data_IF_808133710990
#
_entry.id   IF_808133710990
#
_cell.length_a   1.000
_cell.length_b   1.000
_cell.length_c   1.000
_cell.angle_alpha   90.00
_cell.angle_beta   90.00
_cell.angle_gamma   90.00
#
_symmetry.space_group_name_H-M   'P 1'
#
loop_
_entity.id
_entity.type
_entity.pdbx_description
1 polymer ?
#
# COMPACT_ATOMS: atom_id res chain seq x y z
N UNK A 1 15.02 -23.54 19.02
CA UNK A 1 14.17 -25.16 18.35
C UNK A 1 14.27 -25.07 17.22
N UNK A 2 15.83 -25.09 16.05
CA UNK A 2 16.11 -24.90 14.75
C UNK A 2 15.05 -25.94 13.81
N UNK A 3 14.98 -26.70 14.09
CA UNK A 3 14.33 -27.58 13.39
C UNK A 3 12.75 -27.34 13.23
N UNK A 4 12.19 -26.93 14.34
CA UNK A 4 10.64 -26.14 13.81
C UNK A 4 10.42 -24.91 13.03
N UNK A 5 11.76 -24.08 13.30
CA UNK A 5 11.54 -22.85 12.79
C UNK A 5 11.94 -23.12 11.01
N UNK A 6 13.34 -24.18 10.77
CA UNK A 6 13.18 -24.08 9.20
C UNK A 6 11.88 -25.03 8.85
N UNK A 7 11.56 -26.49 9.48
CA UNK A 7 9.66 -26.60 8.67
C UNK A 7 8.81 -25.74 8.57
N UNK A 8 8.62 -24.75 9.22
CA UNK A 8 7.59 -23.49 9.47
C UNK A 8 8.38 -22.63 8.03
N UNK A 9 9.43 -22.33 8.04
CA UNK A 9 9.76 -21.60 6.92
C UNK A 9 9.85 -22.08 5.47
N UNK A 10 10.02 -23.40 5.48
CA UNK A 10 9.93 -24.49 3.96
C UNK A 10 7.79 -24.28 4.00
N UNK A 11 7.42 -24.31 4.54
CA UNK A 11 5.79 -25.12 4.86
C UNK A 11 5.45 -23.17 4.35
N UNK A 12 5.60 -22.48 4.85
CA UNK A 12 5.13 -21.07 4.27
C UNK A 12 5.59 -20.40 2.72
N UNK A 13 6.59 -21.09 2.17
CA UNK A 13 7.24 -20.86 1.04
C UNK A 13 6.22 -21.90 0.00
N UNK A 14 6.03 -22.84 0.18
CA UNK A 14 5.28 -23.40 -0.30
C UNK A 14 3.56 -22.76 -0.31
N UNK A 15 3.04 -22.46 0.96
CA UNK A 15 2.04 -21.79 0.60
C UNK A 15 1.70 -20.42 -0.16
N UNK A 16 3.08 -20.16 -0.55
CA UNK A 16 3.08 -18.79 -1.57
C UNK A 16 2.76 -17.68 -1.03
N UNK A 17 3.31 -17.64 0.56
CA UNK A 17 3.46 -16.53 1.31
C UNK A 17 3.50 -14.82 0.68
N UNK A 18 2.16 -14.36 0.76
CA UNK A 18 2.68 -12.44 0.16
C UNK A 18 2.56 -11.61 1.41
N UNK A 19 2.90 -10.61 1.09
CA UNK A 19 2.80 -9.40 2.30
C UNK A 19 1.34 -8.88 2.36
N UNK A 20 1.21 -8.52 3.71
CA UNK A 20 0.09 -7.33 3.21
C UNK A 20 0.70 -5.92 3.54
N UNK A 21 0.13 -4.68 3.00
CA UNK A 21 0.48 -3.45 2.67
C UNK A 21 -0.30 -3.09 3.89
N UNK A 22 -0.53 -1.65 5.01
CA UNK A 22 -1.36 -1.27 5.81
C UNK A 22 -2.19 -0.08 4.79
N UNK A 23 -3.23 0.11 4.69
CA UNK A 23 -4.34 1.12 4.17
C UNK A 23 -4.53 2.23 4.74
N UNK A 24 -4.85 3.44 4.36
CA UNK A 24 -5.63 4.52 5.08
C UNK A 24 -7.13 4.82 4.58
N UNK A 25 -8.08 5.05 4.67
CA UNK A 25 -8.91 5.59 4.85
C UNK A 25 -8.60 7.09 4.47
N UNK A 26 -9.08 7.74 3.96
CA UNK A 26 -8.88 9.33 3.67
C UNK A 26 -10.02 9.65 3.14
N UNK A 27 -10.40 10.68 4.08
CA UNK A 27 -11.79 11.15 4.26
C UNK A 27 -11.23 12.97 3.22
N UNK A 28 -11.41 13.44 2.39
CA UNK A 28 -11.08 14.48 1.48
C UNK A 28 -12.03 15.35 1.31
N UNK A 29 -12.36 16.46 2.03
CA UNK A 29 -13.29 17.69 1.84
C UNK A 29 -12.82 18.63 0.43
N UNK A 30 -13.22 18.62 -0.28
CA UNK A 30 -12.88 19.45 -1.61
C UNK A 30 -14.00 20.30 -2.46
N UNK A 31 -13.92 21.74 -2.60
CA UNK A 31 -15.26 21.88 -3.35
C UNK A 31 -15.35 21.16 -4.67
N UNK A 32 -16.37 21.11 -5.57
CA UNK A 32 -17.25 20.74 -6.97
C UNK A 32 -16.10 20.70 -7.87
N UNK A 33 -15.37 22.14 -7.58
CA UNK A 33 -14.76 22.79 -9.42
C UNK A 33 -13.07 22.36 -9.03
N UNK A 34 -12.60 21.45 -8.59
CA UNK A 34 -11.51 20.86 -7.93
C UNK A 34 -11.44 19.39 -8.11
N UNK A 35 -12.57 18.81 -7.82
CA UNK A 35 -12.63 17.46 -7.72
C UNK A 35 -12.06 16.78 -8.74
N UNK A 36 -12.01 16.86 -9.84
CA UNK A 36 -11.33 15.85 -10.94
C UNK A 36 -10.25 15.73 -10.23
N UNK A 37 -9.19 17.13 -10.00
CA UNK A 37 -7.75 17.24 -9.49
C UNK A 37 -7.63 15.91 -8.40
N UNK A 38 -8.42 15.91 -7.61
CA UNK A 38 -8.30 14.88 -6.76
C UNK A 38 -8.32 13.26 -7.07
N UNK A 39 -9.14 12.64 -8.08
CA UNK A 39 -9.26 11.65 -8.76
C UNK A 39 -7.64 11.41 -9.38
N UNK A 40 -7.22 12.54 -10.11
CA UNK A 40 -5.99 12.45 -10.87
C UNK A 40 -4.64 11.73 -9.61
N UNK A 41 -4.70 12.81 -8.63
CA UNK A 41 -3.67 12.47 -7.73
C UNK A 41 -4.00 11.11 -7.10
N UNK A 42 -5.18 10.36 -6.30
CA UNK A 42 -5.21 9.31 -6.18
C UNK A 42 -5.01 8.11 -6.68
N UNK A 43 -5.75 8.20 -8.63
CA UNK A 43 -5.10 7.61 -9.38
C UNK A 43 -3.59 6.85 -9.26
N UNK A 44 -2.78 8.22 -9.46
CA UNK A 44 -1.41 8.42 -9.57
C UNK A 44 -0.68 7.30 -8.19
N UNK A 45 -1.53 7.80 -6.99
CA UNK A 45 -1.33 6.80 -5.68
C UNK A 45 -1.62 5.47 -5.43
N UNK A 46 -2.37 4.76 -6.53
CA UNK A 46 -3.02 3.39 -6.44
C UNK A 46 -4.75 3.66 -5.60
N UNK A 47 -4.68 4.80 -5.29
CA UNK A 47 -5.78 5.24 -4.70
C UNK A 47 -6.93 4.81 -5.12
N UNK A 48 -8.07 4.49 -4.25
CA UNK A 48 -9.50 4.31 -4.88
C UNK A 48 -10.07 5.02 -4.03
N UNK A 49 -11.50 5.60 -4.49
CA UNK A 49 -12.74 6.45 -4.45
C UNK A 49 -13.86 5.61 -4.60
N UNK A 50 -14.63 5.03 -3.33
CA UNK A 50 -15.46 4.46 -3.11
C UNK A 50 -17.06 5.41 -2.43
N UNK A 51 -16.62 6.73 -2.02
CA UNK A 51 -17.97 7.08 -1.59
C UNK A 51 -17.73 8.28 -1.94
N UNK A 52 -18.69 9.27 -2.61
CA UNK A 52 -18.77 10.39 -2.84
C UNK A 52 -19.87 11.27 -2.21
N UNK A 53 -19.79 12.26 -1.48
CA UNK A 53 -20.87 12.59 -0.44
C UNK A 53 -20.98 14.20 -0.32
N UNK A 54 -22.20 14.81 -0.95
CA UNK A 54 -22.10 16.33 -1.31
C UNK A 54 -22.88 16.61 0.15
N UNK A 55 -21.96 18.09 0.32
CA UNK A 55 -22.47 18.82 1.81
C UNK A 55 -23.73 19.07 1.48
N UNK A 56 -25.52 19.05 1.67
CA UNK A 56 -26.46 19.66 1.32
C UNK A 56 -25.91 21.53 2.10
N UNK A 57 -26.38 22.15 1.08
CA UNK A 57 -26.60 24.10 1.40
C UNK A 57 -25.07 24.09 1.06
N UNK A 58 -23.94 23.19 0.70
CA UNK A 58 -22.83 24.22 0.26
C UNK A 58 -22.12 23.59 -1.74
N UNK A 59 -21.49 24.23 -1.75
CA UNK A 59 -20.31 23.52 -2.58
C UNK A 59 -19.30 22.36 -2.28
N UNK A 60 -19.03 21.98 -1.75
CA UNK A 60 -18.97 21.29 -1.00
C UNK A 60 -18.79 19.75 -0.90
N UNK A 61 -17.54 18.70 -1.21
CA UNK A 61 -17.92 17.64 -1.57
C UNK A 61 -17.08 16.52 -0.50
N UNK A 62 -17.53 15.55 -0.05
CA UNK A 62 -16.93 14.80 0.90
C UNK A 62 -16.38 13.64 -0.43
N UNK A 63 -14.73 12.93 0.02
CA UNK A 63 -14.56 11.61 -0.92
C UNK A 63 -13.93 10.29 0.10
N UNK A 64 -14.49 9.76 0.24
CA UNK A 64 -14.05 8.47 0.76
C UNK A 64 -13.16 7.60 -0.09
N UNK A 65 -11.84 7.46 0.20
CA UNK A 65 -10.98 6.94 -0.62
C UNK A 65 -9.84 5.78 0.13
N UNK A 66 -9.62 4.96 -0.52
CA UNK A 66 -8.44 4.07 -0.11
C UNK A 66 -7.38 4.53 -0.56
N UNK A 67 -6.40 4.53 0.11
CA UNK A 67 -4.83 5.09 0.08
C UNK A 67 -4.08 4.24 0.80
N UNK A 68 -2.69 3.12 -0.19
CA UNK A 68 -1.89 2.60 0.55
C UNK A 68 -1.20 3.24 1.40
N UNK A 69 -0.41 2.95 2.54
CA UNK A 69 0.24 3.67 3.58
C UNK A 69 1.79 3.88 2.35
N UNK A 70 2.17 3.04 2.00
CA UNK A 70 3.64 3.36 1.20
C UNK A 70 3.48 4.67 0.11
N UNK A 71 2.34 5.32 -0.51
CA UNK A 71 1.62 6.24 -1.32
C UNK A 71 1.63 7.34 -0.68
N UNK A 72 1.58 7.41 0.71
CA UNK A 72 1.08 8.42 1.11
C UNK A 72 1.60 8.98 1.19
N UNK A 73 3.49 8.70 1.60
CA UNK A 73 4.39 10.03 1.68
C UNK A 73 3.94 11.20 0.45
N UNK A 74 4.24 12.59 0.46
CA UNK A 74 4.05 13.73 -0.35
C UNK A 74 2.77 13.83 -0.46
N UNK A 75 1.46 12.72 -0.24
CA UNK A 75 0.34 13.11 -0.86
C UNK A 75 -0.72 14.27 -0.18
N UNK A 76 -0.35 14.83 1.06
CA UNK A 76 -1.11 16.12 1.21
C UNK A 76 -0.21 16.92 0.21
N UNK A 77 1.17 17.33 0.22
CA UNK A 77 1.57 18.45 -0.88
C UNK A 77 1.02 18.49 -2.21
N UNK A 78 1.12 17.44 -2.96
CA UNK A 78 0.58 16.92 -4.24
C UNK A 78 -0.70 17.27 -4.33
N UNK A 79 -1.66 16.64 -3.23
CA UNK A 79 -3.23 17.14 -2.90
C UNK A 79 -3.43 18.78 -3.23
N UNK A 80 -2.59 19.65 -2.31
CA UNK A 80 -2.30 20.83 -2.33
C UNK A 80 -2.03 21.84 -3.70
N UNK A 81 -1.40 21.54 -3.82
CA UNK A 81 -0.56 21.84 -5.49
C UNK A 81 -1.47 21.48 -6.69
N UNK A 82 -2.25 20.56 -6.59
CA UNK A 82 -3.15 20.23 -7.73
C UNK A 82 -4.42 20.48 -7.66
N UNK A 83 -5.06 21.02 -6.26
CA UNK A 83 -6.06 21.70 -6.13
C UNK A 83 -6.33 23.33 -5.46
N UNK A 84 -4.70 24.05 -5.60
CA UNK A 84 -4.90 25.33 -5.22
C UNK A 84 -5.18 25.57 -4.03
N UNK A 85 -4.59 24.31 -3.02
CA UNK A 85 -4.93 24.47 -1.11
C UNK A 85 -6.35 24.49 -1.29
N UNK A 86 -7.70 24.19 -2.07
CA UNK A 86 -8.82 24.14 -1.52
C UNK A 86 -9.24 22.35 -0.72
N UNK A 87 -8.58 21.23 -1.00
CA UNK A 87 -8.90 20.06 -0.83
C UNK A 87 -7.92 20.12 0.63
N UNK A 88 -8.34 19.59 1.81
CA UNK A 88 -8.31 18.60 3.06
C UNK A 88 -8.28 17.57 3.41
N UNK A 89 -7.50 16.87 3.46
CA UNK A 89 -7.01 15.40 3.74
C UNK A 89 -7.03 15.03 4.74
N UNK A 90 -8.18 14.18 5.67
CA UNK A 90 -7.85 13.65 6.89
C UNK A 90 -7.80 12.06 6.46
N UNK A 91 -6.67 11.56 6.98
CA UNK A 91 -6.16 10.06 6.71
C UNK A 91 -5.73 9.54 7.97
N UNK A 92 -6.82 7.90 8.04
CA UNK A 92 -6.93 7.48 9.44
C UNK A 92 -6.60 5.76 8.87
N UNK A 93 -5.60 4.94 9.95
CA UNK A 93 -6.01 3.82 9.58
C UNK A 93 -7.12 2.78 9.40
N UNK A 94 -7.18 1.99 8.40
CA UNK A 94 -8.16 1.44 8.34
C UNK A 94 -8.16 -0.08 8.52
N UNK A 95 -7.47 -0.50 7.69
CA UNK A 95 -7.31 -2.45 7.65
C UNK A 95 -6.11 -2.75 6.49
N UNK A 96 -5.85 -4.16 6.89
CA UNK A 96 -4.36 -4.42 6.04
C UNK A 96 -4.78 -5.23 4.48
N UNK A 97 -4.12 -5.33 3.55
CA UNK A 97 -4.54 -5.09 2.18
C UNK A 97 -3.40 -6.18 1.93
N UNK A 98 -3.74 -7.51 0.98
CA UNK A 98 -2.92 -8.04 0.40
C UNK A 98 -1.98 -7.64 -0.80
N UNK A 99 -0.98 -7.41 -0.43
CA UNK A 99 0.21 -6.38 -1.67
C UNK A 99 0.27 -7.28 -2.92
N UNK A 100 -0.62 -6.82 -4.40
CA UNK A 100 -0.24 -7.58 -5.70
C UNK A 100 1.39 -8.37 -6.37
N UNK A 101 1.34 -9.29 -6.39
CA UNK A 101 2.88 -9.79 -6.99
C UNK A 101 3.53 -10.63 -5.90
N UNK A 102 4.15 -11.87 -6.35
CA UNK A 102 4.79 -12.82 -5.91
C UNK A 102 6.14 -11.95 -4.80
N UNK A 103 6.67 -12.22 -4.10
CA UNK A 103 7.89 -11.68 -3.86
C UNK A 103 9.08 -12.76 -4.47
N UNK A 104 9.17 -13.53 -4.95
CA UNK A 104 9.87 -14.65 -5.47
C UNK A 104 9.84 -13.94 -6.73
N UNK A 105 9.45 -13.41 -7.95
CA UNK A 105 9.10 -12.86 -9.10
C UNK A 105 9.45 -11.46 -9.08
N UNK A 106 10.69 -11.03 -9.88
CA UNK A 106 11.51 -9.71 -10.16
C UNK A 106 10.09 -8.93 -10.94
N UNK A 107 10.38 -7.91 -10.87
CA UNK A 107 9.98 -6.38 -10.97
C UNK A 107 8.39 -5.93 -10.99
N UNK A 108 8.34 -6.82 -9.71
CA UNK A 108 6.72 -6.55 -8.73
C UNK A 108 7.49 -5.69 -7.75
N UNK A 109 6.29 -4.78 -7.12
CA UNK A 109 6.46 -4.08 -5.75
C UNK A 109 7.00 -4.87 -4.58
N UNK A 110 6.44 -5.56 -4.66
CA UNK A 110 6.59 -6.73 -3.42
C UNK A 110 7.90 -7.33 -2.90
N UNK A 111 8.65 -7.40 -4.33
CA UNK A 111 9.99 -8.24 -4.26
C UNK A 111 10.52 -7.13 -4.35
N UNK A 112 10.44 -5.79 -4.66
CA UNK A 112 11.34 -4.85 -4.70
C UNK A 112 11.51 -4.29 -3.06
N UNK A 113 10.63 -4.50 -2.63
CA UNK A 113 10.07 -4.31 -1.23
C UNK A 113 10.99 -5.13 0.04
N UNK A 114 10.50 -6.45 -0.13
CA UNK A 114 11.67 -7.65 0.05
C UNK A 114 12.86 -7.02 0.12
N UNK A 115 13.45 -7.45 -0.93
CA UNK A 115 14.48 -7.20 -0.91
C UNK A 115 15.69 -6.03 -0.26
N UNK A 116 14.72 -4.40 -0.29
CA UNK A 116 14.65 -3.28 0.24
C UNK A 116 15.03 -3.39 1.84
N UNK A 117 14.26 -4.61 2.74
CA UNK A 117 14.32 -4.34 3.91
C UNK A 117 15.48 -5.36 4.36
N UNK A 118 15.65 -6.30 3.34
CA UNK A 118 16.56 -7.41 3.70
C UNK A 118 17.75 -6.64 3.59
N UNK A 119 18.15 -5.51 2.63
CA UNK A 119 19.18 -5.10 2.36
C UNK A 119 19.27 -4.28 3.90
N UNK A 120 18.73 -3.42 3.91
CA UNK A 120 18.67 -2.36 5.48
C UNK A 120 18.63 -3.26 6.55
N UNK A 121 18.55 -4.38 6.57
CA UNK A 121 18.43 -5.27 7.92
C UNK A 121 19.91 -6.17 7.91
N UNK A 122 20.81 -5.64 6.65
CA UNK A 122 22.14 -6.56 6.79
C UNK A 122 21.93 -8.28 6.54
N UNK A 123 20.40 -8.34 5.73
CA UNK A 123 20.69 -9.97 5.70
C UNK A 123 20.84 -10.33 4.16
N UNK A 124 20.91 -12.05 4.01
CA UNK A 124 21.45 -12.24 2.86
C UNK A 124 20.46 -11.39 1.56
N UNK A 125 21.14 -11.12 0.38
CA UNK A 125 20.49 -10.99 -0.70
C UNK A 125 19.98 -11.77 -1.42
N UNK A 126 18.75 -11.35 -2.11
CA UNK A 126 17.90 -12.18 -2.75
C UNK A 126 16.77 -13.09 -1.71
N UNK A 127 15.45 -13.13 -2.10
CA UNK A 127 14.40 -14.04 -1.82
C UNK A 127 15.06 -15.33 -0.98
N UNK A 128 14.85 -15.87 0.41
CA UNK A 128 15.33 -17.56 0.52
C UNK A 128 14.64 -18.26 -0.75
N UNK A 129 15.46 -19.44 -1.54
CA UNK A 129 14.22 -20.42 -2.08
C UNK A 129 14.13 -21.09 -1.33
N UNK A 130 13.15 -22.14 -1.17
CA UNK A 130 12.76 -23.30 -0.13
C UNK A 130 13.88 -24.99 -0.01
N UNK A 131 14.74 -24.86 -1.31
CA UNK A 131 16.11 -25.40 -1.11
C UNK A 131 16.65 -25.45 0.32
N UNK A 132 16.23 -23.96 0.60
CA UNK A 132 17.28 -23.66 2.03
C UNK A 132 16.69 -23.87 3.51
N UNK A 133 15.69 -24.24 3.22
CA UNK A 133 15.01 -25.02 4.81
C UNK A 133 14.03 -26.41 4.48
N UNK A 134 14.20 -26.91 3.49
CA UNK A 134 13.52 -28.39 2.90
C UNK A 134 15.38 -29.32 2.93
N UNK A 135 15.07 -29.92 3.97
CA UNK A 135 15.98 -31.22 3.64
C UNK A 135 15.83 -32.67 3.12
N UNK A 136 15.91 -32.82 1.94
CA UNK A 136 15.48 -33.88 1.22
C UNK A 136 16.27 -35.48 2.03
N UNK A 137 15.58 -36.27 1.96
CA UNK A 137 16.42 -37.29 2.21
C UNK A 137 16.47 -38.51 0.84
#
# INVERSE_FOLDING_TARGET
MPTARRVCFSSMMDAEAGLLEPVYLCNISVPQDAMGNVYGVLTQRRGHVFTEEQRPGTPQMTLLAYLPVMESFGFTADLRSNTGGKAFPQCSFDHWEPMSGNPHEEGNKTHQTVLAVRKRKGLSDGVPEKNKYLDKL
#
